data_IF_432621888142
#
_entry.id   IF_432621888142
#
_cell.length_a   1.000
_cell.length_b   1.000
_cell.length_c   1.000
_cell.angle_alpha   90.00
_cell.angle_beta   90.00
_cell.angle_gamma   90.00
#
_symmetry.space_group_name_H-M   'P 1'
#
loop_
_entity.id
_entity.type
_entity.pdbx_description
1 polymer ?
#
# COMPACT_ATOMS: atom_id res chain seq x y z
N UNK A 1 -17.10 -15.25 1.83
CA UNK A 1 -16.38 -14.03 2.01
C UNK A 1 -15.50 -13.15 1.01
N UNK A 2 -15.39 -14.09 -0.23
CA UNK A 2 -14.21 -13.96 -1.32
C UNK A 2 -14.51 -12.73 -2.33
N UNK A 3 -15.72 -12.24 -2.34
CA UNK A 3 -16.40 -11.09 -3.46
C UNK A 3 -15.52 -9.53 -3.36
N UNK A 4 -14.64 -9.39 -2.66
CA UNK A 4 -14.28 -8.14 -2.17
C UNK A 4 -12.95 -7.64 -3.19
N UNK A 5 -12.32 -9.03 -2.60
CA UNK A 5 -10.68 -8.93 -3.66
C UNK A 5 -10.62 -8.79 -4.65
N UNK A 6 -11.66 -9.12 -5.76
CA UNK A 6 -11.26 -9.18 -7.34
C UNK A 6 -11.63 -8.11 -7.47
N UNK A 7 -12.76 -6.98 -7.27
CA UNK A 7 -13.39 -5.96 -7.53
C UNK A 7 -12.63 -4.44 -8.18
N UNK A 8 -11.48 -4.67 -7.35
CA UNK A 8 -10.59 -4.05 -6.92
C UNK A 8 -9.80 -3.76 -8.00
N UNK A 9 -9.11 -5.05 -8.54
CA UNK A 9 -7.88 -4.89 -9.49
C UNK A 9 -8.81 -4.74 -10.90
N UNK A 10 -10.00 -4.70 -10.85
CA UNK A 10 -10.77 -4.13 -12.39
C UNK A 10 -11.28 -2.87 -12.19
N UNK A 11 -10.96 -2.20 -11.37
CA UNK A 11 -11.30 -0.50 -11.44
C UNK A 11 -10.05 0.04 -11.87
N UNK A 12 -9.19 0.22 -11.03
CA UNK A 12 -8.14 0.81 -11.94
C UNK A 12 -7.32 0.48 -13.46
N UNK A 13 -7.50 -0.77 -14.00
CA UNK A 13 -7.35 -1.41 -15.29
C UNK A 13 -8.09 -0.43 -16.20
N UNK A 14 -9.54 -0.46 -15.37
CA UNK A 14 -10.43 0.32 -16.19
C UNK A 14 -10.53 2.04 -16.22
N UNK A 15 -9.44 2.36 -15.71
CA UNK A 15 -9.10 4.07 -15.42
C UNK A 15 -7.64 4.25 -17.15
N UNK A 16 -7.00 2.97 -16.97
CA UNK A 16 -5.63 3.35 -17.86
C UNK A 16 -6.39 2.61 -18.82
N UNK A 17 -7.31 1.81 -18.93
CA UNK A 17 -7.95 1.39 -20.36
C UNK A 17 -9.17 2.20 -21.26
N UNK A 18 -9.72 2.94 -20.26
CA UNK A 18 -10.72 3.79 -20.76
C UNK A 18 -9.92 4.81 -21.46
N UNK A 19 -9.18 5.02 -21.25
CA UNK A 19 -8.35 6.22 -21.77
C UNK A 19 -7.65 5.39 -23.05
N UNK A 20 -6.84 4.27 -22.86
CA UNK A 20 -5.71 3.35 -23.84
C UNK A 20 -7.13 2.47 -24.74
N UNK A 21 -7.81 1.55 -24.67
CA UNK A 21 -8.58 0.87 -25.14
C UNK A 21 -9.46 1.74 -25.87
N UNK A 22 -9.65 1.73 -27.12
CA UNK A 22 -10.57 1.94 -28.25
C UNK A 22 -12.01 2.09 -28.52
N UNK A 23 -12.96 1.96 -26.84
CA UNK A 23 -14.07 1.60 -26.50
C UNK A 23 -14.76 2.75 -27.09
N UNK A 24 -15.26 2.38 -28.70
CA UNK A 24 -15.81 3.29 -29.37
C UNK A 24 -17.12 4.11 -28.87
N UNK A 25 -17.27 5.26 -28.59
CA UNK A 25 -18.30 6.12 -28.07
C UNK A 25 -19.04 6.09 -29.32
N UNK A 26 -20.41 5.78 -28.67
CA UNK A 26 -21.47 5.86 -29.90
C UNK A 26 -21.53 7.33 -30.25
N UNK A 27 -21.61 7.24 -31.70
CA UNK A 27 -21.76 8.34 -32.59
C UNK A 27 -23.03 8.73 -32.10
N UNK A 28 -22.94 9.85 -31.82
CA UNK A 28 -24.64 10.95 -31.94
C UNK A 28 -24.22 12.57 -32.35
N UNK A 29 -24.27 12.46 -33.70
CA UNK A 29 -24.31 14.31 -34.70
C UNK A 29 -24.22 14.95 -33.72
N UNK A 30 -23.35 15.85 -33.87
CA UNK A 30 -23.39 17.47 -33.52
C UNK A 30 -24.37 17.99 -33.38
N UNK A 31 -25.74 18.28 -33.36
CA UNK A 31 -26.18 19.43 -33.00
C UNK A 31 -26.11 20.29 -31.95
N UNK A 32 -25.37 21.96 -32.25
CA UNK A 32 -24.89 22.58 -31.34
C UNK A 32 -26.08 23.41 -30.85
N UNK A 33 -26.49 22.53 -29.46
CA UNK A 33 -27.78 23.30 -28.97
C UNK A 33 -27.37 24.42 -28.29
N UNK A 34 -28.13 25.14 -27.90
CA UNK A 34 -27.83 26.42 -27.05
C UNK A 34 -28.08 25.92 -25.36
N UNK A 35 -27.14 25.40 -25.10
CA UNK A 35 -27.09 25.00 -23.56
C UNK A 35 -27.56 26.18 -22.38
N UNK A 36 -29.14 26.30 -22.21
CA UNK A 36 -29.05 27.20 -20.78
C UNK A 36 -27.91 26.51 -20.03
N UNK A 37 -27.14 27.50 -19.21
CA UNK A 37 -26.07 26.86 -18.34
C UNK A 37 -27.10 27.15 -16.94
N UNK A 38 -27.57 26.50 -16.28
CA UNK A 38 -28.11 26.16 -15.03
C UNK A 38 -26.70 26.55 -13.84
N UNK A 39 -27.50 27.80 -13.38
CA UNK A 39 -26.16 28.50 -12.70
C UNK A 39 -26.35 28.15 -11.15
N UNK A 40 -25.62 27.29 -10.14
CA UNK A 40 -26.05 26.72 -8.81
C UNK A 40 -24.82 27.55 -7.77
N UNK A 41 -25.09 27.82 -6.85
CA UNK A 41 -24.18 28.39 -5.74
C UNK A 41 -23.08 27.48 -5.20
N UNK A 42 -22.14 28.11 -5.12
CA UNK A 42 -20.83 27.11 -4.05
C UNK A 42 -21.89 26.29 -2.68
N UNK A 43 -21.60 25.25 -2.21
CA UNK A 43 -22.12 24.39 -1.28
C UNK A 43 -23.46 23.95 -1.65
N UNK A 44 -24.00 24.20 -2.77
CA UNK A 44 -25.38 23.75 -2.65
C UNK A 44 -24.91 22.60 -3.98
N UNK A 45 -26.00 21.27 -3.76
CA UNK A 45 -26.20 20.02 -4.23
C UNK A 45 -26.56 20.58 -5.44
N UNK A 46 -26.59 19.91 -6.67
CA UNK A 46 -27.20 19.91 -7.54
C UNK A 46 -26.74 18.50 -9.03
N UNK A 47 -28.32 18.63 -9.71
CA UNK A 47 -28.31 17.01 -10.21
C UNK A 47 -27.28 17.06 -11.63
N UNK A 48 -26.62 17.14 -12.60
CA UNK A 48 -25.71 16.43 -13.73
C UNK A 48 -26.10 15.32 -14.58
N UNK A 49 -26.42 15.63 -15.56
CA UNK A 49 -26.30 14.27 -17.02
C UNK A 49 -25.64 14.78 -17.89
N UNK A 50 -25.71 13.21 -18.36
CA UNK A 50 -24.51 13.24 -19.73
C UNK A 50 -24.25 14.57 -21.19
N UNK A 51 -22.82 14.99 -21.19
CA UNK A 51 -22.86 15.94 -21.69
C UNK A 51 -23.47 17.32 -21.61
N UNK A 52 -23.84 17.51 -20.17
CA UNK A 52 -24.15 18.68 -19.23
C UNK A 52 -23.49 19.40 -18.59
N UNK A 53 -23.11 20.52 -18.68
CA UNK A 53 -22.18 21.66 -18.03
C UNK A 53 -23.37 22.76 -16.78
N UNK A 54 -22.65 22.42 -15.38
CA UNK A 54 -23.38 22.78 -14.77
C UNK A 54 -22.30 24.88 -14.35
N UNK A 55 -22.69 25.37 -14.37
CA UNK A 55 -22.10 26.93 -13.65
C UNK A 55 -22.10 27.26 -12.60
N UNK A 56 -21.22 27.50 -12.05
CA UNK A 56 -20.94 27.71 -10.45
C UNK A 56 -21.22 29.04 -10.53
N UNK A 57 -22.32 29.64 -9.30
CA UNK A 57 -22.88 31.04 -9.98
C UNK A 57 -21.74 32.28 -9.16
N UNK A 58 -21.54 33.16 -9.73
CA UNK A 58 -20.09 34.66 -9.39
C UNK A 58 -19.47 33.83 -9.70
N UNK A 59 -18.76 32.78 -10.30
CA UNK A 59 -17.37 32.47 -10.56
C UNK A 59 -16.71 32.00 -11.78
N UNK A 60 -16.07 31.71 -12.58
CA UNK A 60 -15.60 31.12 -13.84
C UNK A 60 -15.63 30.04 -13.56
N UNK A 61 -16.12 28.73 -12.71
CA UNK A 61 -15.93 27.49 -12.04
C UNK A 61 -17.31 26.60 -13.16
N UNK A 62 -16.75 25.90 -13.61
CA UNK A 62 -18.07 25.08 -14.03
C UNK A 62 -17.66 23.40 -14.37
N UNK A 63 -18.39 22.38 -13.76
CA UNK A 63 -18.95 20.46 -13.75
C UNK A 63 -19.18 20.42 -14.57
N UNK A 64 -18.79 19.73 -16.13
CA UNK A 64 -18.92 19.10 -17.01
C UNK A 64 -19.33 17.27 -16.66
N UNK A 65 -20.23 16.63 -16.88
CA UNK A 65 -20.36 15.25 -16.86
C UNK A 65 -19.94 15.12 -17.98
N UNK A 66 -19.04 14.27 -18.33
CA UNK A 66 -18.27 14.05 -19.97
C UNK A 66 -19.22 12.18 -20.71
N UNK A 67 -18.79 11.68 -19.62
CA UNK A 67 -19.40 10.76 -20.06
C UNK A 67 -20.14 9.57 -19.23
N UNK A 68 -21.21 8.88 -19.29
CA UNK A 68 -21.69 8.02 -18.10
C UNK A 68 -21.74 6.38 -19.11
N UNK A 69 -20.85 5.46 -18.02
CA UNK A 69 -20.59 4.20 -18.55
C UNK A 69 -21.36 3.28 -17.72
N UNK A 70 -22.94 2.86 -18.51
CA UNK A 70 -23.59 2.25 -18.27
C UNK A 70 -23.37 0.67 -17.20
N UNK A 71 -22.42 0.14 -17.90
CA UNK A 71 -21.49 -1.22 -17.25
C UNK A 71 -20.98 -1.17 -16.01
N UNK A 72 -20.42 0.13 -16.18
CA UNK A 72 -19.47 -0.16 -14.74
C UNK A 72 -20.06 0.60 -13.76
N UNK A 73 -20.74 1.62 -14.14
CA UNK A 73 -21.46 2.79 -13.31
C UNK A 73 -20.70 3.86 -13.14
N UNK A 74 -19.66 4.07 -13.70
CA UNK A 74 -18.91 5.10 -14.06
C UNK A 74 -19.61 6.53 -14.41
N UNK A 75 -18.92 7.67 -13.75
CA UNK A 75 -18.65 9.03 -14.08
C UNK A 75 -17.82 9.71 -14.48
N UNK A 76 -17.72 10.07 -15.71
CA UNK A 76 -16.34 10.80 -16.02
C UNK A 76 -16.73 12.13 -15.77
N UNK A 77 -15.87 13.17 -15.46
CA UNK A 77 -16.62 14.26 -15.08
C UNK A 77 -14.91 15.53 -15.19
N UNK A 78 -15.00 16.93 -15.88
CA UNK A 78 -13.98 17.82 -15.80
C UNK A 78 -14.75 19.25 -15.07
N UNK A 79 -13.87 19.54 -14.10
CA UNK A 79 -13.88 20.65 -13.66
C UNK A 79 -13.21 21.68 -14.25
N UNK A 80 -13.91 22.42 -14.68
CA UNK A 80 -13.03 23.81 -15.09
C UNK A 80 -13.24 25.04 -14.26
N UNK A 81 -11.71 25.31 -14.07
CA UNK A 81 -11.46 27.20 -13.73
C UNK A 81 -10.50 27.60 -14.11
N UNK A 82 -11.15 28.84 -15.24
CA UNK A 82 -10.59 29.77 -15.99
C UNK A 82 -10.23 28.99 -16.76
N UNK A 83 -9.03 28.74 -17.47
CA UNK A 83 -7.81 28.18 -17.81
C UNK A 83 -7.53 26.77 -17.86
N UNK A 84 -8.11 26.46 -16.23
CA UNK A 84 -7.60 24.92 -16.06
C UNK A 84 -8.54 24.02 -15.75
N UNK A 85 -8.20 22.99 -16.66
CA UNK A 85 -9.09 21.66 -15.96
C UNK A 85 -9.07 20.75 -15.42
N UNK A 86 -9.58 20.32 -14.62
CA UNK A 86 -9.43 18.69 -13.74
C UNK A 86 -10.27 17.77 -13.87
N UNK A 87 -9.99 16.32 -14.10
CA UNK A 87 -10.30 15.29 -14.52
C UNK A 87 -10.64 14.58 -13.21
N UNK A 88 -11.75 14.05 -12.88
CA UNK A 88 -12.05 13.63 -11.80
C UNK A 88 -13.16 12.22 -12.03
N UNK A 89 -13.33 11.09 -11.76
CA UNK A 89 -14.12 10.05 -12.27
C UNK A 89 -15.03 9.74 -10.46
N UNK A 90 -16.58 9.28 -10.66
CA UNK A 90 -17.09 8.93 -9.89
C UNK A 90 -18.00 7.82 -9.93
N UNK A 91 -17.66 6.54 -9.17
CA UNK A 91 -18.09 5.55 -9.51
C UNK A 91 -19.33 5.27 -8.52
N UNK A 92 -20.72 4.64 -8.50
CA UNK A 92 -21.60 4.51 -8.29
C UNK A 92 -21.75 2.73 -7.94
N UNK A 93 -21.80 2.53 -6.13
CA UNK A 93 -21.87 1.18 -6.14
C UNK A 93 -23.23 1.41 -5.22
N UNK A 94 -23.33 -0.13 -5.02
CA UNK A 94 -24.34 -0.67 -3.83
C UNK A 94 -24.78 0.41 -2.50
N UNK A 95 -23.17 0.70 -2.00
CA UNK A 95 -23.45 1.68 -0.53
C UNK A 95 -23.16 2.76 -0.97
N UNK A 96 -23.04 3.25 -2.19
CA UNK A 96 -22.87 4.63 -2.21
C UNK A 96 -22.05 5.30 -3.28
N UNK A 97 -21.56 6.49 -3.37
CA UNK A 97 -20.64 7.34 -4.41
C UNK A 97 -19.23 6.98 -4.10
N UNK A 98 -18.17 6.79 -5.13
CA UNK A 98 -16.92 6.86 -4.62
C UNK A 98 -16.54 7.88 -5.35
N UNK A 99 -15.46 8.52 -5.27
CA UNK A 99 -14.89 9.55 -6.06
C UNK A 99 -13.35 9.78 -6.24
N UNK A 100 -12.81 9.47 -7.44
CA UNK A 100 -11.66 9.12 -8.16
C UNK A 100 -11.18 10.50 -8.60
N UNK A 101 -9.94 11.03 -8.14
CA UNK A 101 -9.56 11.70 -8.67
C UNK A 101 -7.78 11.44 -9.61
N UNK A 102 -7.84 12.31 -10.92
CA UNK A 102 -6.68 12.17 -12.02
C UNK A 102 -5.61 12.97 -10.93
N UNK A 103 -5.75 13.79 -10.57
CA UNK A 103 -4.77 15.00 -9.86
C UNK A 103 -5.40 15.63 -9.05
N UNK A 104 -4.86 16.09 -7.93
CA UNK A 104 -5.57 17.02 -6.90
C UNK A 104 -6.05 18.30 -7.23
N UNK A 105 -6.89 18.57 -7.33
CA UNK A 105 -7.68 19.83 -7.31
C UNK A 105 -7.43 21.17 -6.89
N UNK A 106 -6.83 21.84 -6.78
CA UNK A 106 -6.87 23.38 -6.07
C UNK A 106 -7.58 23.88 -5.73
N UNK A 107 -8.47 24.74 -4.35
CA UNK A 107 -9.12 25.45 -3.89
C UNK A 107 -10.63 25.06 -4.11
N UNK A 108 -10.86 23.77 -4.33
CA UNK A 108 -12.09 23.03 -4.43
C UNK A 108 -12.47 21.55 -3.85
N UNK A 109 -13.31 21.56 -3.25
CA UNK A 109 -13.91 20.13 -2.10
C UNK A 109 -15.26 19.41 -3.14
N UNK A 110 -14.99 18.47 -4.00
CA UNK A 110 -16.12 17.75 -4.75
C UNK A 110 -16.47 16.60 -3.93
N UNK A 111 -17.69 16.57 -3.66
CA UNK A 111 -18.86 15.53 -2.99
C UNK A 111 -19.98 14.89 -3.67
N UNK A 112 -19.67 13.62 -4.35
CA UNK A 112 -20.38 12.94 -4.61
C UNK A 112 -21.82 12.74 -3.64
N UNK A 113 -22.82 12.86 -4.04
CA UNK A 113 -24.06 12.80 -2.88
C UNK A 113 -24.79 11.62 -3.11
N UNK A 114 -24.67 11.36 -4.52
CA UNK A 114 -25.97 9.90 -4.84
C UNK A 114 -25.70 10.29 -6.51
N UNK A 115 -26.05 8.58 -6.75
CA UNK A 115 -26.06 8.38 -8.33
C UNK A 115 -27.87 8.00 -8.40
N UNK A 116 -27.55 7.95 -9.79
CA UNK A 116 -30.01 7.69 -9.85
C UNK A 116 -29.60 7.26 -11.59
N UNK A 117 -29.22 6.15 -12.38
CA UNK A 117 -29.17 5.71 -13.90
C UNK A 117 -28.01 6.80 -14.15
N UNK A 118 -28.50 7.81 -14.94
CA UNK A 118 -27.70 8.77 -15.48
C UNK A 118 -27.66 9.57 -14.96
N UNK A 119 -28.00 10.44 -14.00
CA UNK A 119 -28.10 11.14 -13.00
C UNK A 119 -26.96 11.39 -12.03
N UNK A 120 -26.17 12.35 -11.93
CA UNK A 120 -25.01 12.46 -10.72
C UNK A 120 -25.54 13.29 -9.98
N UNK A 121 -25.44 13.34 -8.75
CA UNK A 121 -25.95 14.70 -7.74
C UNK A 121 -24.55 14.81 -7.13
N UNK A 122 -23.97 16.21 -7.11
CA UNK A 122 -22.61 16.77 -6.70
C UNK A 122 -22.73 17.91 -5.70
N UNK A 123 -21.81 18.11 -4.79
CA UNK A 123 -21.46 19.49 -4.22
C UNK A 123 -20.15 19.77 -4.96
N UNK A 124 -20.32 21.07 -5.27
CA UNK A 124 -18.52 21.52 -5.23
C UNK A 124 -18.71 22.94 -4.27
N UNK A 125 -17.66 23.17 -3.44
CA UNK A 125 -17.26 23.90 -2.33
C UNK A 125 -16.07 23.79 -2.84
N UNK A 126 -15.78 25.71 -2.13
CA UNK A 126 -14.57 26.42 -2.08
C UNK A 126 -13.73 25.18 -0.47
N UNK A 127 -12.59 24.62 -1.10
CA UNK A 127 -11.43 24.45 -0.25
C UNK A 127 -11.28 25.74 0.72
N UNK A 128 -11.69 24.75 2.20
CA UNK A 128 -11.40 26.61 3.07
C UNK A 128 -10.03 26.29 3.69
N UNK A 129 -9.38 24.69 3.85
CA UNK A 129 -8.14 24.80 4.82
C UNK A 129 -7.39 23.20 4.39
N UNK A 130 -6.05 23.24 3.76
CA UNK A 130 -5.61 22.04 4.14
C UNK A 130 -5.66 21.52 5.20
N UNK A 131 -5.52 20.13 6.25
CA UNK A 131 -4.76 20.06 7.16
C UNK A 131 -3.82 20.31 7.54
N UNK A 132 -3.39 21.18 8.86
CA UNK A 132 -1.91 21.05 9.24
C UNK A 132 -1.42 20.19 9.84
N UNK A 133 -0.24 19.44 9.89
CA UNK A 133 0.21 18.39 10.75
C UNK A 133 0.67 18.86 11.77
N UNK A 134 0.07 17.82 13.00
CA UNK A 134 -0.33 18.24 14.09
C UNK A 134 1.31 18.28 14.87
N UNK A 135 1.93 19.64 15.68
CA UNK A 135 3.07 20.00 16.41
C UNK A 135 2.87 18.81 17.70
N UNK A 136 4.82 18.36 17.56
CA UNK A 136 5.06 17.81 18.66
C UNK A 136 6.70 18.30 18.91
N UNK A 137 6.38 17.86 20.09
CA UNK A 137 7.74 18.27 21.32
C UNK A 137 9.22 17.84 20.44
N UNK A 138 9.40 16.30 19.80
CA UNK A 138 10.07 15.80 19.66
C UNK A 138 10.51 14.30 21.23
N UNK A 139 10.25 15.10 22.11
CA UNK A 139 10.93 14.68 22.93
C UNK A 139 10.25 12.82 23.55
N UNK A 140 10.54 12.23 24.00
CA UNK A 140 10.33 10.51 23.88
C UNK A 140 9.28 10.78 25.61
N UNK A 141 9.79 11.62 26.63
CA UNK A 141 8.89 11.79 27.91
C UNK A 141 7.39 12.64 27.68
N UNK A 142 7.01 12.68 26.53
CA UNK A 142 5.88 13.92 26.22
C UNK A 142 4.55 12.82 25.45
N UNK A 143 3.49 12.18 25.98
CA UNK A 143 2.81 11.44 25.34
C UNK A 143 1.40 12.84 25.44
N UNK A 144 0.94 12.09 23.47
CA UNK A 144 -0.02 12.54 23.22
C UNK A 144 -1.52 11.34 22.86
N UNK A 145 -2.39 12.19 22.36
CA UNK A 145 -3.46 11.49 22.28
C UNK A 145 -4.54 12.40 21.17
N UNK A 146 -4.87 11.65 20.03
CA UNK A 146 -5.43 12.33 18.64
C UNK A 146 -6.71 12.77 19.68
N UNK A 147 -6.99 13.89 19.16
CA UNK A 147 -8.44 14.58 19.52
C UNK A 147 -9.62 14.56 18.33
N UNK A 148 -9.30 14.41 17.28
CA UNK A 148 -9.56 13.67 15.90
C UNK A 148 -8.84 13.60 15.01
N UNK A 149 -9.31 13.41 13.66
CA UNK A 149 -8.37 12.90 12.95
C UNK A 149 -6.91 13.75 12.02
N UNK A 150 -5.79 13.58 12.92
CA UNK A 150 -4.99 14.22 12.80
C UNK A 150 -3.45 13.39 12.06
N UNK A 151 -2.46 13.87 12.11
CA UNK A 151 -1.11 13.36 11.29
C UNK A 151 0.11 14.36 11.30
N UNK A 152 1.12 13.48 11.54
CA UNK A 152 2.41 13.90 11.90
C UNK A 152 3.00 13.95 10.52
N UNK A 153 4.14 14.46 10.60
CA UNK A 153 4.87 14.86 9.02
C UNK A 153 6.11 15.46 9.36
N UNK A 154 7.30 14.24 8.96
CA UNK A 154 8.48 14.58 8.72
C UNK A 154 9.22 14.61 7.74
N UNK A 155 10.06 14.73 7.16
CA UNK A 155 10.91 14.98 5.75
C UNK A 155 10.42 13.48 5.07
N UNK A 156 10.73 12.53 5.43
CA UNK A 156 10.21 11.33 4.54
C UNK A 156 8.99 10.22 4.71
N UNK A 157 8.82 10.71 6.14
CA UNK A 157 7.45 10.03 6.64
C UNK A 157 5.88 11.18 6.64
N UNK A 158 5.08 10.60 6.33
CA UNK A 158 3.37 10.90 7.16
C UNK A 158 2.99 9.59 8.11
N UNK A 159 2.69 10.27 9.33
CA UNK A 159 1.57 9.12 10.13
C UNK A 159 0.42 9.82 9.93
N UNK A 160 -0.47 8.90 9.52
CA UNK A 160 -2.24 9.17 9.58
C UNK A 160 -2.58 8.57 10.65
N UNK A 161 -3.23 9.19 11.77
CA UNK A 161 -3.84 8.95 12.98
C UNK A 161 -5.45 9.34 12.63
N UNK A 162 -6.44 8.18 12.96
CA UNK A 162 -7.58 8.20 13.21
C UNK A 162 -7.51 9.00 15.06
N UNK A 163 -8.89 9.19 15.67
CA UNK A 163 -9.61 9.69 16.66
C UNK A 163 -8.84 8.69 17.76
N UNK A 164 -8.01 9.44 18.85
CA UNK A 164 -7.99 8.16 20.14
C UNK A 164 -6.66 7.77 20.56
N UNK A 165 -5.82 7.98 18.81
CA UNK A 165 -4.63 7.01 18.90
C UNK A 165 -3.63 7.86 19.57
N UNK A 166 -2.68 6.95 20.88
CA UNK A 166 -1.98 7.15 21.67
C UNK A 166 -0.06 6.93 21.36
N UNK A 167 0.58 7.94 21.32
CA UNK A 167 2.02 7.77 21.10
C UNK A 167 3.02 8.78 21.49
N UNK A 168 4.02 8.76 21.61
CA UNK A 168 5.31 9.25 21.84
C UNK A 168 5.65 10.75 21.18
N UNK A 169 6.20 11.80 22.04
CA UNK A 169 6.45 12.62 21.38
C UNK A 169 7.45 12.62 20.06
N UNK A 170 8.87 11.71 20.29
CA UNK A 170 9.60 11.10 19.47
C UNK A 170 9.11 10.37 18.03
N UNK A 171 8.27 9.70 17.73
CA UNK A 171 7.72 8.84 17.01
C UNK A 171 8.49 9.05 15.74
N UNK A 172 8.20 9.99 14.71
CA UNK A 172 8.71 10.33 13.92
C UNK A 172 9.82 10.52 13.89
N UNK A 173 10.94 10.97 14.86
CA UNK A 173 12.38 10.69 15.03
C UNK A 173 12.87 9.27 14.42
N UNK A 174 12.65 8.36 15.57
CA UNK A 174 12.21 7.02 15.72
C UNK A 174 11.87 6.03 14.19
N UNK A 175 10.79 6.35 13.52
CA UNK A 175 10.67 6.45 12.42
C UNK A 175 11.52 6.33 11.58
N UNK A 176 12.06 7.72 11.25
CA UNK A 176 13.18 8.26 10.38
C UNK A 176 14.47 7.36 10.17
N UNK A 177 14.66 7.52 11.73
CA UNK A 177 16.10 6.30 12.00
C UNK A 177 15.69 5.21 11.84
N UNK A 178 14.51 4.26 12.01
CA UNK A 178 14.41 2.79 11.78
C UNK A 178 14.48 3.10 9.85
N UNK A 179 13.69 3.88 9.53
CA UNK A 179 14.09 4.06 7.73
C UNK A 179 15.54 4.03 7.22
N UNK A 180 16.18 4.65 7.69
CA UNK A 180 17.90 4.73 7.31
C UNK A 180 18.36 3.41 7.44
N UNK A 181 17.93 2.70 9.23
CA UNK A 181 18.30 0.91 9.14
C UNK A 181 18.05 0.44 8.20
N UNK A 182 16.86 0.48 7.79
CA UNK A 182 16.57 -0.66 7.04
C UNK A 182 17.04 -0.18 5.15
N UNK A 183 16.87 0.97 5.16
CA UNK A 183 17.71 1.30 3.82
C UNK A 183 19.21 0.85 3.96
N UNK A 184 19.89 1.23 4.63
CA UNK A 184 21.45 0.71 5.21
C UNK A 184 21.56 -1.18 5.08
N UNK A 185 20.54 -1.44 5.86
CA UNK A 185 20.38 -3.35 5.76
C UNK A 185 20.22 -3.66 4.28
N UNK A 186 19.38 -3.13 3.98
CA UNK A 186 18.97 -3.94 2.92
C UNK A 186 19.54 -3.26 1.24
N UNK A 187 20.41 -2.36 1.28
CA UNK A 187 20.86 -1.35 0.31
C UNK A 187 19.69 -0.84 -0.68
N UNK A 188 18.63 -1.11 -0.29
CA UNK A 188 17.58 -0.45 -1.11
C UNK A 188 17.50 0.98 -0.82
N UNK A 189 16.81 2.03 -1.61
CA UNK A 189 16.33 3.93 -0.99
C UNK A 189 14.95 4.04 -1.52
N UNK A 190 14.77 4.61 -0.31
CA UNK A 190 12.51 5.10 -0.62
C UNK A 190 13.06 5.92 -1.90
N UNK A 191 12.48 6.06 -2.96
CA UNK A 191 12.51 6.72 -4.21
C UNK A 191 10.98 7.31 -4.28
N UNK A 192 10.78 8.52 -4.70
CA UNK A 192 9.62 9.18 -4.74
C UNK A 192 8.40 8.51 -5.84
N UNK A 193 7.73 7.95 -5.18
CA UNK A 193 6.66 6.96 -5.89
C UNK A 193 5.92 7.97 -6.54
N UNK A 194 5.68 7.39 -7.77
CA UNK A 194 4.56 7.97 -8.78
C UNK A 194 3.50 7.38 -8.42
N UNK A 195 2.67 7.57 -7.17
CA UNK A 195 1.26 7.03 -6.86
C UNK A 195 0.60 7.81 -7.59
N UNK A 196 -0.50 7.86 -7.79
CA UNK A 196 -1.67 8.93 -8.08
C UNK A 196 -2.35 9.52 -7.03
N UNK A 197 -2.49 10.63 -6.99
CA UNK A 197 -3.59 11.40 -6.00
C UNK A 197 -4.58 10.74 -5.75
N UNK A 198 -5.14 10.15 -7.18
CA UNK A 198 -6.63 9.53 -6.53
C UNK A 198 -6.34 8.13 -5.80
N UNK A 199 -5.48 7.75 -5.90
CA UNK A 199 -4.93 6.20 -5.09
C UNK A 199 -4.63 6.80 -3.54
N UNK A 200 -4.03 7.88 -3.17
CA UNK A 200 -4.02 8.69 -1.96
C UNK A 200 -5.57 8.29 -1.21
N UNK A 201 -6.23 9.09 -2.25
CA UNK A 201 -7.57 9.25 -1.54
C UNK A 201 -8.52 7.96 -1.65
N UNK A 202 -8.30 7.08 -3.09
CA UNK A 202 -8.80 5.81 -2.26
C UNK A 202 -8.45 5.19 -0.78
N UNK A 203 -7.16 4.96 -0.52
CA UNK A 203 -6.64 4.63 0.79
C UNK A 203 -7.55 4.81 1.78
N UNK A 204 -7.31 6.34 1.79
CA UNK A 204 -7.82 7.04 3.04
C UNK A 204 -9.57 7.07 3.29
N UNK A 205 -10.04 7.22 1.71
CA UNK A 205 -11.64 6.36 1.90
C UNK A 205 -11.94 4.94 2.53
N UNK A 206 -10.82 4.21 2.14
CA UNK A 206 -10.84 2.64 2.62
C UNK A 206 -11.18 2.62 4.02
N UNK A 207 -9.64 3.83 4.27
CA UNK A 207 -9.64 2.98 5.80
C UNK A 207 -10.13 3.75 6.83
N UNK A 208 -10.53 5.55 6.62
CA UNK A 208 -11.06 6.42 7.10
C UNK A 208 -12.77 6.15 6.78
N UNK A 209 -13.00 6.12 5.69
CA UNK A 209 -14.27 6.03 5.51
C UNK A 209 -14.57 7.21 4.82
N UNK A 210 -13.54 8.39 5.05
CA UNK A 210 -13.64 9.87 4.37
C UNK A 210 -12.42 10.58 3.87
N UNK A 211 -11.84 11.75 3.31
CA UNK A 211 -10.99 12.05 2.80
C UNK A 211 -10.54 13.11 4.12
N UNK A 212 -10.33 12.59 5.69
CA UNK A 212 -9.84 13.59 6.38
C UNK A 212 -8.52 14.58 6.42
N UNK A 213 -7.49 13.80 4.65
CA UNK A 213 -6.51 14.57 5.30
C UNK A 213 -6.42 14.96 3.39
N UNK A 214 -7.21 14.93 3.13
CA UNK A 214 -7.64 15.74 1.49
C UNK A 214 -6.94 16.59 1.35
N UNK A 215 -5.44 17.12 0.69
CA UNK A 215 -4.90 17.95 -0.01
C UNK A 215 -3.76 18.22 0.74
N UNK A 216 -3.05 16.74 1.90
CA UNK A 216 -2.19 16.69 2.45
C UNK A 216 -0.77 15.70 1.09
N UNK A 217 0.27 16.21 1.32
CA UNK A 217 1.51 15.25 -0.24
C UNK A 217 0.48 15.49 -1.35
N UNK A 218 0.18 16.25 -1.67
CA UNK A 218 -0.08 16.11 -2.95
C UNK A 218 0.73 15.61 -4.60
N UNK A 219 1.88 15.49 -3.78
CA UNK A 219 2.79 14.60 -4.89
C UNK A 219 3.26 13.10 -4.51
N UNK A 220 2.47 13.05 -3.54
CA UNK A 220 3.17 11.55 -3.36
C UNK A 220 4.56 11.72 -2.89
N UNK A 221 5.48 12.07 -2.20
CA UNK A 221 6.66 12.09 -2.12
C UNK A 221 7.29 11.49 -1.11
N UNK A 222 6.22 11.18 0.15
CA UNK A 222 6.83 10.75 1.41
C UNK A 222 5.97 8.96 1.31
N UNK A 223 6.52 8.02 2.48
CA UNK A 223 6.02 7.29 3.34
C UNK A 223 4.83 7.37 3.64
N UNK A 224 3.81 6.92 3.09
CA UNK A 224 2.57 7.44 4.13
C UNK A 224 2.40 6.19 5.18
N UNK A 225 1.95 6.11 6.22
CA UNK A 225 1.91 5.10 7.12
C UNK A 225 0.46 5.64 7.59
N UNK A 226 -0.15 4.41 7.79
CA UNK A 226 -1.83 5.30 8.19
C UNK A 226 -2.06 4.03 9.96
N UNK A 227 -2.73 4.55 10.58
CA UNK A 227 -2.77 3.66 11.62
C UNK A 227 -4.24 3.44 12.47
N UNK A 228 -4.31 2.30 12.33
CA UNK A 228 -5.68 1.81 12.55
C UNK A 228 -5.85 0.53 13.30
N UNK A 229 -6.69 0.52 14.48
CA UNK A 229 -6.79 -0.87 15.18
C UNK A 229 -7.83 -1.73 14.94
N UNK A 230 -8.43 -1.69 13.82
CA UNK A 230 -10.07 -1.89 13.59
C UNK A 230 -9.61 -2.55 11.89
N UNK A 231 -8.73 -2.91 11.35
CA UNK A 231 -8.64 -3.26 9.93
C UNK A 231 -7.74 -4.58 10.13
N UNK A 232 -8.18 -5.75 9.59
CA UNK A 232 -7.15 -7.01 9.74
C UNK A 232 -6.51 -7.52 8.48
N UNK A 233 -5.61 -7.88 8.13
CA UNK A 233 -4.46 -7.96 8.70
C UNK A 233 -3.76 -6.66 9.82
N UNK A 234 -3.60 -6.75 11.09
CA UNK A 234 -2.80 -5.57 11.87
C UNK A 234 -2.28 -4.57 11.03
N UNK A 235 -1.26 -5.39 10.12
CA UNK A 235 -0.77 -4.42 9.35
C UNK A 235 -0.49 -4.86 7.98
N UNK A 236 -0.77 -3.98 6.20
CA UNK A 236 -0.71 -4.62 5.15
C UNK A 236 0.20 -3.68 4.10
N UNK A 237 1.50 -3.85 3.60
CA UNK A 237 1.43 -3.13 2.31
C UNK A 237 0.38 -3.65 1.10
N UNK A 238 -0.12 -2.81 0.65
CA UNK A 238 -0.84 -3.52 -0.41
C UNK A 238 -0.48 -3.10 -2.05
N UNK A 239 -0.74 -4.34 -2.43
CA UNK A 239 -0.30 -4.64 -3.58
C UNK A 239 -0.51 -3.68 -5.36
N UNK A 240 -1.12 -2.97 -5.08
CA UNK A 240 -2.00 -2.03 -5.68
C UNK A 240 -1.03 -0.43 -5.95
N UNK A 241 0.07 0.04 -6.13
CA UNK A 241 0.68 1.38 -6.26
C UNK A 241 1.33 1.43 -4.60
N UNK A 242 1.24 0.81 -3.83
CA UNK A 242 3.07 0.32 -2.93
C UNK A 242 2.95 2.08 -2.70
N UNK A 243 1.97 2.80 -1.46
CA UNK A 243 2.30 4.61 -1.60
C UNK A 243 2.16 3.96 -0.12
N UNK A 244 1.78 3.32 0.53
CA UNK A 244 1.64 3.19 2.07
C UNK A 244 1.55 1.98 2.72
N UNK A 245 1.76 1.84 4.25
CA UNK A 245 1.28 0.97 4.52
C UNK A 245 0.69 0.99 5.76
N UNK A 246 0.15 0.47 6.96
CA UNK A 246 -0.69 0.12 7.95
C UNK A 246 0.00 -0.58 9.40
N UNK A 247 -0.27 -0.05 10.20
CA UNK A 247 0.18 -0.42 11.72
C UNK A 247 -1.01 0.00 12.64
N UNK A 248 -0.81 -0.70 13.57
CA UNK A 248 -1.60 -0.82 14.67
C UNK A 248 -1.38 0.59 15.62
N UNK A 249 -2.47 1.34 16.78
CA UNK A 249 -1.47 1.60 17.52
C UNK A 249 -0.79 1.29 18.44
N UNK A 250 -0.86 0.00 18.66
CA UNK A 250 0.16 -0.83 19.56
C UNK A 250 1.34 -0.43 18.88
N UNK A 251 1.66 -0.73 17.37
CA UNK A 251 3.17 -0.42 16.82
C UNK A 251 3.68 0.99 16.77
N UNK A 252 3.08 2.21 18.07
CA UNK A 252 3.49 2.93 18.49
C UNK A 252 4.51 3.57 19.69
N UNK A 253 3.93 2.11 19.92
CA UNK A 253 4.95 2.09 21.91
C UNK A 253 6.15 1.87 21.42
N UNK A 254 7.27 2.76 20.65
CA UNK A 254 8.16 3.08 20.26
C UNK A 254 9.57 2.83 21.28
N UNK A 255 9.24 3.42 22.98
CA UNK A 255 9.81 3.37 23.78
C UNK A 255 9.94 2.31 24.86
N UNK A 256 9.26 1.22 24.39
CA UNK A 256 8.74 0.00 25.61
C UNK A 256 9.70 -0.80 25.03
N UNK A 257 10.78 -1.10 25.84
CA UNK A 257 12.25 -1.57 25.67
C UNK A 257 11.27 -3.05 26.28
N UNK A 258 10.52 -3.40 26.80
CA UNK A 258 9.84 -4.40 27.11
C UNK A 258 8.74 -5.15 26.13
N UNK A 259 8.08 -4.24 25.29
CA UNK A 259 7.18 -4.77 23.98
C UNK A 259 8.11 -3.72 22.86
N UNK A 260 9.47 -4.55 21.87
CA UNK A 260 9.32 -4.25 20.56
C UNK A 260 8.54 -3.91 19.90
N UNK A 261 8.16 -2.86 19.59
CA UNK A 261 7.41 -2.48 18.07
C UNK A 261 8.38 -2.74 17.05
N UNK A 262 7.74 -3.71 16.31
CA UNK A 262 8.30 -4.38 15.09
C UNK A 262 7.81 -4.05 13.41
N UNK A 263 6.65 -3.62 13.72
CA UNK A 263 5.54 -3.71 12.43
C UNK A 263 6.54 -2.62 11.20
N UNK A 264 6.53 -1.71 11.88
CA UNK A 264 7.04 -0.48 11.01
C UNK A 264 8.30 -0.78 10.13
N UNK A 265 9.31 -1.62 11.00
CA UNK A 265 10.53 -1.99 10.13
C UNK A 265 10.06 -3.10 8.76
N UNK A 266 9.11 -4.01 9.82
CA UNK A 266 9.07 -4.98 8.40
C UNK A 266 8.15 -4.76 7.46
N UNK A 267 6.77 -3.68 7.88
CA UNK A 267 6.49 -2.82 6.27
C UNK A 267 7.11 -1.88 5.87
N UNK A 268 8.17 -2.02 6.15
CA UNK A 268 8.99 -0.74 5.44
C UNK A 268 10.33 -1.25 4.56
N UNK A 269 10.42 -2.56 5.08
CA UNK A 269 10.67 -3.54 4.27
C UNK A 269 10.46 -4.15 2.85
N UNK A 270 9.31 -3.91 2.88
CA UNK A 270 8.07 -4.80 2.26
C UNK A 270 8.10 -3.10 1.36
N UNK A 271 7.76 -2.53 1.62
CA UNK A 271 7.74 -1.11 1.08
C UNK A 271 8.68 -0.65 -0.16
N UNK A 272 10.04 -0.36 0.95
CA UNK A 272 11.56 -0.37 0.05
C UNK A 272 11.28 -1.18 -0.95
N UNK A 273 11.26 -2.66 -1.23
CA UNK A 273 11.12 -3.81 -1.79
C UNK A 273 10.73 -3.72 -3.13
N UNK A 274 9.04 -3.48 -3.03
CA UNK A 274 8.26 -3.61 -3.70
C UNK A 274 8.29 -2.02 -5.11
N UNK A 275 8.57 -0.83 -4.12
CA UNK A 275 8.62 0.38 -4.65
C UNK A 275 10.20 0.51 -5.60
N UNK A 276 10.72 -0.44 -5.08
CA UNK A 276 12.26 -0.59 -6.13
C UNK A 276 12.11 -1.50 -7.51
N UNK A 277 10.73 -1.94 -7.54
CA UNK A 277 10.41 -2.55 -8.88
C UNK A 277 10.61 -4.55 -8.66
N UNK A 278 10.69 -5.20 -7.68
CA UNK A 278 10.24 -6.60 -7.70
C UNK A 278 9.19 -7.29 -6.71
N UNK A 279 8.67 -8.07 -6.77
CA UNK A 279 8.30 -8.71 -5.85
C UNK A 279 8.40 -10.09 -6.44
N UNK A 280 8.27 -10.74 -5.03
CA UNK A 280 8.16 -12.25 -4.98
C UNK A 280 7.05 -13.25 -4.90
N UNK A 281 6.99 -13.98 -4.13
CA UNK A 281 5.85 -15.06 -3.89
C UNK A 281 6.21 -15.08 -2.27
N UNK A 282 4.70 -15.15 -1.55
CA UNK A 282 4.61 -14.51 -0.53
C UNK A 282 5.91 -14.88 0.23
N UNK A 283 6.38 -16.27 0.72
CA UNK A 283 7.70 -16.69 1.53
C UNK A 283 8.59 -16.20 1.19
N UNK A 284 9.11 -15.59 0.01
CA UNK A 284 10.18 -15.06 -0.51
C UNK A 284 9.91 -13.15 -0.05
N UNK A 285 8.77 -12.65 0.19
CA UNK A 285 8.93 -11.33 0.36
C UNK A 285 9.00 -11.47 2.06
N UNK A 286 7.62 -11.95 2.51
CA UNK A 286 7.67 -12.41 3.81
C UNK A 286 9.27 -12.87 4.94
N UNK A 287 9.60 -13.68 4.14
CA UNK A 287 11.06 -14.12 4.54
C UNK A 287 11.99 -13.29 4.12
N UNK A 288 11.86 -12.04 3.02
CA UNK A 288 13.36 -11.11 2.96
C UNK A 288 12.86 -10.06 4.01
N UNK A 289 11.30 -9.66 4.47
CA UNK A 289 11.47 -8.60 5.52
C UNK A 289 11.62 -9.05 6.85
N UNK A 290 11.18 -10.34 7.36
CA UNK A 290 11.09 -11.15 8.38
C UNK A 290 12.85 -10.98 9.07
N UNK A 291 14.13 -11.87 7.85
CA UNK A 291 15.34 -11.66 7.84
C UNK A 291 15.64 -10.49 8.28
N UNK A 292 15.63 -9.18 7.87
CA UNK A 292 15.98 -7.78 7.72
C UNK A 292 15.32 -7.39 9.41
N UNK A 293 14.40 -7.64 9.55
CA UNK A 293 13.80 -7.41 10.70
C UNK A 293 14.40 -7.50 11.95
N UNK A 294 14.42 -9.02 11.94
CA UNK A 294 15.59 -9.86 12.96
C UNK A 294 16.98 -9.31 12.85
N UNK A 295 17.50 -8.72 11.82
CA UNK A 295 18.88 -7.69 11.68
C UNK A 295 18.46 -6.57 12.07
N UNK A 296 17.53 -5.86 12.25
CA UNK A 296 17.57 -4.11 12.61
C UNK A 296 17.16 -4.38 13.80
N UNK A 297 16.72 -5.30 14.53
CA UNK A 297 16.37 -5.62 16.16
C UNK A 297 17.57 -6.72 17.06
N UNK A 298 18.84 -7.15 16.07
CA UNK A 298 20.03 -7.53 16.86
C UNK A 298 20.46 -7.02 18.10
N UNK A 299 20.74 -5.51 18.08
CA UNK A 299 20.76 -4.74 19.13
C UNK A 299 19.80 -4.95 20.26
N UNK A 300 18.69 -5.06 20.23
CA UNK A 300 17.59 -5.50 21.25
C UNK A 300 17.70 -6.90 22.06
N UNK A 301 18.26 -7.65 20.82
CA UNK A 301 18.57 -9.25 21.42
C UNK A 301 19.91 -8.94 22.53
N UNK A 302 20.62 -8.40 22.39
CA UNK A 302 21.76 -8.32 22.98
C UNK A 302 21.74 -7.73 23.83
N UNK A 303 21.33 -6.37 24.10
CA UNK A 303 20.65 -5.84 25.18
C UNK A 303 20.08 -6.09 26.37
N UNK A 304 19.64 -7.30 25.78
CA UNK A 304 18.43 -8.03 26.82
C UNK A 304 18.73 -9.41 27.27
N UNK A 305 19.86 -10.09 26.73
CA UNK A 305 20.69 -11.23 26.75
C UNK A 305 19.69 -12.36 25.97
N UNK A 306 18.86 -12.10 25.69
CA UNK A 306 17.91 -13.26 24.87
C UNK A 306 18.66 -14.47 23.95
N UNK A 307 18.65 -15.10 24.40
CA UNK A 307 18.76 -16.62 23.78
C UNK A 307 17.91 -16.80 21.89
N UNK A 308 19.17 -17.35 20.83
CA UNK A 308 18.37 -17.09 19.88
C UNK A 308 17.12 -17.57 19.57
N UNK A 309 16.97 -18.68 19.88
CA UNK A 309 15.93 -20.00 19.49
C UNK A 309 14.46 -18.90 20.37
N UNK A 310 14.95 -18.34 21.70
CA UNK A 310 13.65 -17.70 22.30
C UNK A 310 13.26 -16.43 21.54
N UNK A 311 14.37 -15.94 20.85
CA UNK A 311 14.08 -14.47 20.70
C UNK A 311 13.69 -14.86 18.88
N UNK A 312 13.52 -15.45 18.56
CA UNK A 312 12.79 -16.18 17.09
C UNK A 312 11.74 -16.78 17.55
N UNK A 313 11.23 -17.59 18.91
CA UNK A 313 10.10 -17.52 19.10
C UNK A 313 9.24 -16.55 19.07
N UNK A 314 9.36 -15.65 20.06
CA UNK A 314 8.53 -14.21 20.49
C UNK A 314 8.23 -13.57 18.99
N UNK A 315 9.15 -13.94 17.66
CA UNK A 315 8.08 -13.56 16.51
C UNK A 315 7.41 -14.37 16.10
N UNK A 316 7.56 -15.36 16.29
CA UNK A 316 6.41 -16.80 15.70
C UNK A 316 7.74 -16.62 14.50
N UNK A 317 8.99 -16.72 13.89
CA UNK A 317 9.91 -17.45 13.22
C UNK A 317 10.10 -19.00 13.41
N UNK A 318 10.19 -19.56 14.43
CA UNK A 318 10.38 -20.62 14.51
C UNK A 318 9.65 -21.91 13.81
N UNK A 319 9.73 -23.07 13.18
CA UNK A 319 9.41 -23.99 12.65
C UNK A 319 9.09 -25.47 13.42
N UNK A 320 8.06 -26.41 13.42
CA UNK A 320 8.08 -27.54 13.79
C UNK A 320 8.96 -28.27 13.57
N UNK A 321 9.32 -29.22 14.46
CA UNK A 321 10.64 -29.97 14.28
C UNK A 321 9.76 -31.52 13.18
N UNK A 322 10.57 -31.24 12.42
CA UNK A 322 10.00 -32.46 10.93
C UNK A 322 9.34 -31.66 10.05
N UNK A 323 8.69 -30.68 10.16
CA UNK A 323 7.64 -30.21 9.66
C UNK A 323 8.33 -29.83 8.01
N UNK A 324 9.19 -29.31 7.93
CA UNK A 324 10.74 -29.36 6.99
C UNK A 324 11.31 -30.18 6.68
N UNK A 325 11.36 -31.21 5.75
CA UNK A 325 12.11 -32.01 5.42
C UNK A 325 12.72 -32.37 4.00
N UNK A 326 13.82 -33.25 3.29
CA UNK A 326 14.30 -32.55 2.50
C UNK A 326 13.03 -33.68 1.18
N UNK A 327 12.24 -33.97 1.47
CA UNK A 327 11.13 -34.45 0.80
C UNK A 327 10.47 -33.89 0.19
N UNK A 328 9.68 -32.76 1.46
CA UNK A 328 8.61 -32.48 1.08
C UNK A 328 8.99 -30.01 0.81
N UNK A 329 10.76 -29.86 1.30
CA UNK A 329 10.73 -28.46 1.38
C UNK A 329 10.46 -28.21 0.57
N UNK A 330 10.56 -28.70 -1.03
CA UNK A 330 10.51 -28.02 -2.33
C UNK A 330 8.84 -27.70 -2.39
N UNK A 331 8.30 -28.68 -2.02
CA UNK A 331 6.60 -28.88 -2.16
C UNK A 331 5.98 -27.84 -1.32
N UNK A 332 6.42 -27.59 -0.49
CA UNK A 332 5.90 -26.40 0.76
C UNK A 332 5.91 -25.29 0.00
N UNK A 333 7.27 -25.04 -0.49
CA UNK A 333 7.34 -23.62 -1.35
C UNK A 333 6.63 -23.38 -2.07
N UNK A 334 6.40 -24.49 -3.02
CA UNK A 334 5.69 -24.18 -4.49
C UNK A 334 4.27 -24.10 -4.11
N UNK A 335 3.72 -24.89 -2.83
CA UNK A 335 2.45 -24.33 -2.66
C UNK A 335 2.06 -23.18 -1.28
N UNK A 336 3.45 -22.47 -1.17
CA UNK A 336 3.43 -21.20 -0.24
C UNK A 336 2.87 -21.29 1.05
N UNK A 337 2.94 -22.88 1.50
CA UNK A 337 2.09 -23.41 2.87
C UNK A 337 0.65 -22.95 2.54
N UNK A 338 -0.01 -23.72 2.41
CA UNK A 338 -2.48 -23.59 2.79
C UNK A 338 -2.08 -23.07 3.80
N UNK A 339 -1.35 -22.78 4.99
CA UNK A 339 -1.54 -22.34 6.30
C UNK A 339 -0.03 -20.57 5.95
N UNK A 340 -1.32 -19.21 6.06
CA UNK A 340 -0.44 -18.42 5.85
C UNK A 340 0.34 -18.08 7.06
N UNK A 341 0.38 -18.18 8.40
CA UNK A 341 1.05 -18.58 9.48
C UNK A 341 2.35 -18.97 9.54
N UNK A 342 2.53 -19.87 8.25
CA UNK A 342 4.06 -20.79 8.03
C UNK A 342 4.36 -20.15 7.03
N UNK A 343 3.97 -19.32 6.91
CA UNK A 343 4.95 -18.65 5.47
C UNK A 343 6.25 -17.73 5.93
N UNK A 344 5.91 -17.13 7.75
CA UNK A 344 6.89 -16.08 8.08
C UNK A 344 8.16 -17.05 8.79
N UNK A 345 8.07 -18.11 9.51
CA UNK A 345 9.28 -18.95 10.10
C UNK A 345 9.71 -19.42 8.99
N UNK A 346 9.09 -20.19 7.28
CA UNK A 346 9.48 -20.81 6.71
C UNK A 346 10.43 -19.67 5.56
N UNK A 347 10.00 -18.51 5.30
CA UNK A 347 10.63 -17.76 4.46
C UNK A 347 11.84 -16.77 5.26
N UNK A 348 11.80 -17.04 6.53
CA UNK A 348 12.88 -15.95 7.89
C UNK A 348 13.93 -17.31 7.46
N UNK A 349 13.63 -18.59 7.81
CA UNK A 349 14.83 -19.69 8.06
C UNK A 349 15.15 -19.97 6.50
N UNK A 350 14.38 -19.57 5.77
CA UNK A 350 14.91 -19.90 4.08
C UNK A 350 15.97 -18.82 3.98
N UNK A 351 15.23 -17.40 3.82
CA UNK A 351 16.16 -16.33 3.79
C UNK A 351 17.53 -16.20 4.55
N UNK A 352 17.85 -16.69 5.78
CA UNK A 352 18.79 -16.76 6.70
C UNK A 352 19.45 -17.75 5.91
N UNK A 353 19.61 -19.09 4.97
CA UNK A 353 19.87 -20.14 5.04
C UNK A 353 20.65 -19.56 3.73
N UNK A 354 20.04 -18.87 2.85
CA UNK A 354 20.74 -18.20 1.51
C UNK A 354 21.65 -17.38 1.72
N UNK A 355 21.42 -16.20 2.67
CA UNK A 355 22.50 -15.67 3.20
C UNK A 355 23.70 -15.73 3.89
N UNK A 356 23.35 -17.21 4.51
CA UNK A 356 24.86 -18.02 5.37
C UNK A 356 25.05 -18.71 4.30
N UNK A 357 24.68 -19.19 3.18
CA UNK A 357 25.17 -20.54 2.26
C UNK A 357 26.14 -19.46 1.34
N UNK A 358 25.22 -18.55 0.58
CA UNK A 358 25.66 -17.93 -0.26
C UNK A 358 26.35 -16.45 -0.14
N UNK A 359 26.14 -16.20 0.57
CA UNK A 359 26.90 -14.37 1.47
C UNK A 359 25.82 -13.34 1.35
N UNK A 360 26.12 -12.82 2.15
CA UNK A 360 25.17 -11.76 2.40
C UNK A 360 24.38 -10.72 1.13
N UNK A 361 24.89 -10.76 0.04
CA UNK A 361 24.53 -10.07 -0.96
C UNK A 361 23.64 -11.51 -1.58
N UNK A 362 23.25 -12.61 -1.44
CA UNK A 362 22.32 -13.42 -2.08
C UNK A 362 20.72 -13.02 -2.32
N UNK A 363 20.13 -11.86 -1.49
CA UNK A 363 18.79 -11.76 -1.90
C UNK A 363 19.03 -10.37 -2.98
N UNK A 364 19.76 -9.74 -2.79
CA UNK A 364 20.40 -8.62 -3.63
C UNK A 364 20.43 -8.89 -5.25
N UNK A 365 20.72 -10.22 -5.62
CA UNK A 365 21.45 -10.83 -6.67
C UNK A 365 20.51 -11.60 -6.88
N UNK A 366 19.21 -12.54 -6.22
CA UNK A 366 17.82 -12.99 -6.41
C UNK A 366 17.04 -11.82 -7.13
N UNK A 367 16.98 -10.71 -5.92
CA UNK A 367 16.07 -9.09 -6.59
C UNK A 367 16.47 -8.60 -8.23
N UNK A 368 17.59 -8.30 -8.33
CA UNK A 368 18.54 -8.11 -9.71
C UNK A 368 18.17 -9.09 -10.73
N UNK A 369 18.18 -10.60 -10.62
CA UNK A 369 17.85 -11.21 -11.70
C UNK A 369 16.16 -11.49 -11.73
N UNK A 370 15.42 -11.44 -10.54
CA UNK A 370 14.04 -11.47 -11.29
C UNK A 370 13.34 -10.32 -11.91
N UNK A 371 13.81 -9.10 -11.17
CA UNK A 371 13.28 -8.12 -12.56
C UNK A 371 13.77 -8.33 -13.51
N UNK A 372 14.66 -8.62 -13.96
CA UNK A 372 15.39 -8.86 -15.90
C UNK A 372 13.68 -10.20 -15.85
N UNK A 373 13.80 -11.38 -15.40
CA UNK A 373 12.83 -11.89 -15.39
C UNK A 373 11.15 -11.69 -15.55
N UNK A 374 10.59 -10.56 -14.57
CA UNK A 374 9.25 -10.39 -14.40
C UNK A 374 9.20 -9.72 -15.61
N UNK A 375 9.97 -8.10 -16.14
CA UNK A 375 10.45 -7.82 -17.06
C UNK A 375 9.92 -8.50 -18.77
N UNK A 376 10.65 -9.60 -18.00
CA UNK A 376 10.22 -10.47 -20.06
C UNK A 376 8.34 -11.52 -19.46
N UNK A 377 7.84 -11.90 -18.30
CA UNK A 377 7.19 -12.60 -17.84
C UNK A 377 6.23 -11.64 -18.39
N UNK A 378 6.02 -10.46 -17.69
CA UNK A 378 4.63 -9.20 -18.13
C UNK A 378 4.58 -8.99 -19.18
N UNK A 379 5.62 -8.64 -20.16
CA UNK A 379 5.12 -8.83 -21.78
C UNK A 379 4.21 -9.79 -22.41
N UNK A 380 4.33 -10.93 -21.70
CA UNK A 380 3.30 -11.64 -22.63
C UNK A 380 2.12 -12.69 -21.45
N UNK A 381 1.95 -11.87 -20.97
CA UNK A 381 0.55 -12.21 -20.51
C UNK A 381 0.03 -10.41 -19.72
N UNK A 382 -1.62 -10.85 -20.10
CA UNK A 382 -2.72 -10.56 -19.90
C UNK A 382 -2.88 -10.04 -18.31
N UNK A 383 -2.43 -10.89 -17.67
CA UNK A 383 -2.42 -10.60 -16.08
C UNK A 383 -1.34 -10.12 -15.73
N UNK A 384 -1.91 -8.79 -14.76
CA UNK A 384 -1.12 -7.91 -13.98
C UNK A 384 -1.05 -8.45 -12.61
N UNK A 385 -0.33 -10.02 -12.02
CA UNK A 385 0.88 -10.07 -11.05
C UNK A 385 1.59 -9.47 -10.89
N UNK A 386 1.60 -8.46 -10.36
CA UNK A 386 2.95 -7.82 -9.90
C UNK A 386 4.40 -8.49 -9.23
N UNK A 387 3.89 -9.65 -8.78
CA UNK A 387 4.84 -10.92 -8.01
C UNK A 387 5.53 -11.99 -8.89
N UNK A 388 6.56 -12.53 -8.94
CA UNK A 388 6.64 -13.51 -9.30
C UNK A 388 5.86 -15.23 -8.76
N UNK A 389 5.58 -15.37 -9.44
CA UNK A 389 5.11 -16.52 -9.11
C UNK A 389 5.84 -18.07 -8.40
N UNK A 390 5.31 -18.45 -7.15
CA UNK A 390 6.10 -19.88 -6.46
C UNK A 390 6.91 -20.59 -7.45
N UNK A 391 6.55 -20.83 -8.46
CA UNK A 391 7.27 -21.89 -9.93
C UNK A 391 8.73 -20.91 -10.07
N UNK A 392 7.89 -19.92 -10.91
CA UNK A 392 9.36 -18.89 -11.24
C UNK A 392 10.47 -18.45 -9.99
N UNK A 393 10.04 -18.41 -9.12
CA UNK A 393 10.84 -18.22 -7.74
C UNK A 393 11.88 -19.25 -7.43
N UNK A 394 11.23 -20.64 -7.88
CA UNK A 394 11.58 -21.57 -7.76
C UNK A 394 12.94 -22.16 -8.50
N UNK A 395 12.16 -22.02 -9.91
CA UNK A 395 13.55 -22.03 -10.87
C UNK A 395 14.26 -20.95 -10.84
N UNK A 396 14.17 -20.15 -10.47
CA UNK A 396 14.65 -18.60 -10.34
C UNK A 396 16.31 -18.93 -9.12
N UNK A 397 15.96 -19.51 -8.10
CA UNK A 397 16.76 -20.40 -7.18
C UNK A 397 17.78 -20.91 -7.34
N UNK A 398 16.92 -22.14 -8.55
CA UNK A 398 17.84 -23.27 -8.43
C UNK A 398 18.73 -22.95 -9.62
N UNK A 399 18.20 -21.96 -10.82
CA UNK A 399 19.13 -21.75 -11.52
C UNK A 399 20.68 -20.93 -11.00
N UNK A 400 20.31 -20.16 -9.83
CA UNK A 400 20.91 -18.91 -9.14
C UNK A 400 21.97 -19.63 -8.63
N UNK A 401 21.36 -20.37 -7.68
CA UNK A 401 22.16 -21.00 -6.23
C UNK A 401 22.55 -22.40 -7.03
N UNK A 402 21.19 -23.73 -6.53
CA UNK A 402 21.58 -24.92 -6.69
C UNK A 402 20.21 -25.35 -7.06
N UNK A 403 20.40 -26.71 -7.81
CA UNK A 403 19.42 -26.97 -8.54
C UNK A 403 18.96 -27.99 -7.56
N UNK A 404 19.67 -28.23 -5.94
CA UNK A 404 19.61 -29.24 -5.04
C UNK A 404 18.89 -28.50 -3.83
N UNK A 405 18.89 -26.93 -3.96
CA UNK A 405 18.76 -25.98 -3.08
C UNK A 405 17.51 -26.12 -2.18
N UNK A 406 16.60 -26.81 -2.34
CA UNK A 406 15.64 -26.91 -1.37
C UNK A 406 15.76 -28.42 -0.45
N UNK A 407 16.14 -29.07 -0.75
CA UNK A 407 17.14 -30.28 -0.25
C UNK A 407 18.32 -29.76 0.79
N UNK A 408 19.22 -29.17 0.36
CA UNK A 408 20.25 -28.50 0.57
C UNK A 408 19.54 -27.71 2.43
N UNK A 409 18.88 -26.83 1.86
CA UNK A 409 18.14 -25.59 2.60
C UNK A 409 17.82 -26.77 3.91
N UNK A 410 16.77 -28.08 3.82
CA UNK A 410 16.29 -28.86 4.60
C UNK A 410 17.19 -29.56 5.63
N UNK A 411 18.70 -29.84 4.80
CA UNK A 411 19.64 -30.54 5.85
C UNK A 411 20.08 -29.23 6.60
N UNK A 412 20.60 -28.28 6.05
CA UNK A 412 20.71 -27.05 6.71
C UNK A 412 20.33 -26.44 7.89
N UNK A 413 18.56 -26.67 7.92
CA UNK A 413 17.45 -26.34 8.90
C UNK A 413 17.77 -27.11 9.86
N UNK A 414 18.12 -29.04 9.94
CA UNK A 414 18.17 -29.48 10.84
C UNK A 414 19.11 -29.47 11.67
N UNK A 415 20.51 -28.55 10.95
CA UNK A 415 21.61 -28.68 11.87
C UNK A 415 21.36 -27.31 12.47
N UNK A 416 20.55 -26.76 12.42
CA UNK A 416 20.66 -24.75 12.92
C UNK A 416 19.11 -25.32 13.74
N UNK A 417 19.24 -26.17 14.81
CA UNK A 417 18.05 -25.84 15.73
C UNK A 417 17.13 -24.73 16.40
N UNK A 418 17.98 -23.66 16.39
CA UNK A 418 17.71 -22.29 16.42
C UNK A 418 16.76 -21.69 16.04
N UNK A 419 16.00 -22.50 14.88
CA UNK A 419 14.86 -22.32 13.68
C UNK A 419 13.96 -23.06 13.88
N UNK A 420 14.09 -24.10 14.56
CA UNK A 420 12.89 -25.08 15.03
C UNK A 420 12.83 -25.11 17.24
N UNK A 421 11.20 -25.32 16.65
CA UNK A 421 10.73 -25.07 18.01
C UNK A 421 10.38 -26.79 18.31
N UNK A 422 10.39 -27.19 19.85
CA UNK A 422 9.83 -28.70 20.41
C UNK A 422 8.57 -28.67 20.51
N UNK A 423 7.66 -27.58 20.39
CA UNK A 423 6.42 -27.50 21.52
C UNK A 423 5.50 -27.48 19.62
#
# INVERSE_FOLDING_TARGET
MFKRITSFIITLILIISAVGMGLKPIPANAKNNKVSAHKVAFNKKFCIKPKKTIKIKKSNVSVTLDNYYKKTGYYDLTLKDKKKKYHFVVASRDEGCELYYEKYIPNYKIKAIKASGKKLYLKVSKRKNIPKAMSISGKASDHYETKKYEYLESDNIILFMDKGIKFDGNILSKFEEQLKEVEKLTGLKHTKHRCTYGSYCNNQQYIFGDLPFDGVDTKNTKIHVYVKNDIHPHCFAVPNDYSYFLINEMDLDINNDDELCNAFIHECIHYLHTSNGTSFNSIINEGFAAYNEIRALRKYQKDHNIEDTEFYERFGYTLKKGEVTEANAESLFLKEYTNTERVYPYGFAFMTYLHETYGEKAFTNLFSAAKIILKKEVKNQEINHNDLSSKGCAKLLKKKYSKTIFKDFAKWLNNNPQFISEY
#
